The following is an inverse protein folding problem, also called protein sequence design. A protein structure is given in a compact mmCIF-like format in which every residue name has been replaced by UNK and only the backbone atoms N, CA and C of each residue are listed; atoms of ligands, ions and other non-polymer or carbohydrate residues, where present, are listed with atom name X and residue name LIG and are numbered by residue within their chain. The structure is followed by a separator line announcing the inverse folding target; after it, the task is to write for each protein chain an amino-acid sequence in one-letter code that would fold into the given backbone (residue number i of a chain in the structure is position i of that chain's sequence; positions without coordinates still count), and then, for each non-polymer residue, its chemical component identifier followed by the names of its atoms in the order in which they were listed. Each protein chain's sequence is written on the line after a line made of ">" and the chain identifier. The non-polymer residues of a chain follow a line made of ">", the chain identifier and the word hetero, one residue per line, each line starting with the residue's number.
data_IF_106855668530
#
_entry.id   IF_106855668530
#
_cell.length_a   1.000
_cell.length_b   1.000
_cell.length_c   1.000
_cell.angle_alpha   90.00
_cell.angle_beta   90.00
_cell.angle_gamma   90.00
#
_symmetry.space_group_name_H-M   'P 1'
#
loop_
_entity.id
_entity.type
_entity.pdbx_description
1 polymer ?
#
# COMPACT_ATOMS: atom_id res chain seq x y z
N UNK A 1 10.35 -19.88 9.56
CA UNK A 1 11.07 -20.47 7.75
C UNK A 1 10.51 -19.84 7.63
N UNK A 2 10.07 -18.90 6.48
CA UNK A 2 9.19 -18.41 5.69
C UNK A 2 9.06 -19.21 4.38
N UNK A 3 8.37 -20.19 4.23
CA UNK A 3 8.04 -20.96 3.21
C UNK A 3 8.41 -20.12 1.44
N UNK A 4 9.11 -20.52 0.36
CA UNK A 4 9.40 -19.84 -0.62
C UNK A 4 7.77 -19.46 -1.32
N UNK A 5 7.50 -17.96 -1.60
CA UNK A 5 6.17 -17.65 -2.72
C UNK A 5 6.52 -17.43 -3.98
N UNK A 6 6.16 -18.28 -4.60
CA UNK A 6 6.17 -18.63 -6.10
C UNK A 6 5.68 -17.54 -6.91
N UNK A 7 5.97 -16.06 -7.17
CA UNK A 7 5.93 -15.27 -8.36
C UNK A 7 5.86 -15.62 -9.56
N UNK A 8 4.73 -15.91 -10.60
CA UNK A 8 4.93 -16.20 -11.74
C UNK A 8 4.69 -15.10 -12.42
N UNK A 9 6.05 -15.09 -13.04
CA UNK A 9 6.33 -13.91 -13.76
C UNK A 9 6.63 -14.34 -15.22
N UNK A 10 5.98 -14.08 -16.37
CA UNK A 10 5.83 -14.67 -17.68
C UNK A 10 7.07 -14.25 -18.13
N UNK A 11 8.11 -14.90 -18.85
CA UNK A 11 9.54 -14.56 -19.23
C UNK A 11 8.62 -13.69 -20.77
N UNK A 12 9.24 -12.24 -20.83
CA UNK A 12 8.83 -11.76 -22.05
C UNK A 12 9.54 -12.52 -23.41
N UNK A 13 9.50 -12.00 -24.22
CA UNK A 13 9.87 -12.39 -25.55
C UNK A 13 11.55 -11.29 -25.41
N UNK A 14 12.96 -12.21 -25.12
CA UNK A 14 13.82 -12.11 -24.98
C UNK A 14 14.24 -10.42 -24.92
N UNK A 15 13.72 -9.53 -25.44
CA UNK A 15 13.75 -8.12 -25.90
C UNK A 15 13.00 -7.08 -25.18
N UNK A 16 12.04 -7.30 -24.24
CA UNK A 16 11.26 -6.26 -23.92
C UNK A 16 11.16 -5.77 -22.52
N UNK A 17 12.13 -5.23 -21.66
CA UNK A 17 11.42 -5.31 -20.35
C UNK A 17 10.55 -4.22 -20.25
N UNK A 18 9.57 -4.26 -19.11
CA UNK A 18 8.97 -3.79 -18.46
C UNK A 18 9.45 -2.98 -17.28
N UNK A 19 9.27 -1.52 -17.56
CA UNK A 19 9.74 -0.86 -16.57
C UNK A 19 8.03 -0.83 -15.71
N UNK A 20 8.23 -1.65 -14.83
CA UNK A 20 7.07 -1.37 -13.44
C UNK A 20 7.86 -1.82 -12.21
N UNK A 21 7.31 -1.39 -11.25
CA UNK A 21 7.42 -1.05 -9.64
C UNK A 21 5.90 -1.59 -9.18
N UNK A 22 6.34 -2.45 -8.23
CA UNK A 22 4.78 -3.06 -7.70
C UNK A 22 5.04 -3.24 -6.14
N UNK A 23 4.00 -2.95 -5.80
CA UNK A 23 3.76 -3.06 -4.13
C UNK A 23 3.19 -4.38 -3.84
N UNK A 24 3.37 -5.68 -3.59
CA UNK A 24 2.49 -6.84 -3.05
C UNK A 24 1.66 -6.76 -1.57
N UNK A 25 1.14 -6.81 -1.63
CA UNK A 25 0.30 -7.08 -0.27
C UNK A 25 -0.59 -8.36 -0.49
N UNK A 26 -0.22 -9.03 0.73
CA UNK A 26 -1.64 -10.54 1.08
C UNK A 26 -1.59 -10.95 2.07
N UNK A 27 -2.65 -11.68 2.78
CA UNK A 27 -2.61 -11.99 3.80
C UNK A 27 -2.31 -13.78 3.40
N UNK A 28 -1.75 -14.33 4.25
CA UNK A 28 -1.71 -15.93 4.16
C UNK A 28 -2.16 -16.54 5.74
N UNK A 29 -2.56 -17.56 6.06
CA UNK A 29 -3.18 -18.28 7.33
C UNK A 29 -2.05 -18.29 8.13
N UNK A 30 -0.72 -19.04 7.59
CA UNK A 30 0.38 -19.16 8.38
C UNK A 30 1.46 -17.70 8.40
N UNK A 31 1.70 -17.52 7.77
CA UNK A 31 2.35 -16.17 7.72
C UNK A 31 2.27 -14.58 8.22
N UNK A 32 0.59 -15.06 8.23
CA UNK A 32 0.26 -13.50 8.56
C UNK A 32 0.63 -12.54 7.62
N UNK A 33 0.26 -11.21 7.45
CA UNK A 33 0.12 -10.32 6.53
C UNK A 33 1.64 -9.36 6.21
N UNK A 34 1.71 -9.81 4.92
CA UNK A 34 2.76 -9.70 3.86
C UNK A 34 2.96 -9.01 3.26
N UNK A 35 4.20 -7.53 3.14
CA UNK A 35 4.14 -6.76 2.39
C UNK A 35 5.71 -6.89 1.64
N UNK A 36 5.60 -6.95 -0.26
CA UNK A 36 6.77 -7.14 -0.87
C UNK A 36 6.42 -5.79 -2.09
N UNK A 37 7.81 -5.27 -1.94
CA UNK A 37 8.12 -4.11 -2.97
C UNK A 37 8.75 -4.85 -3.85
N UNK A 38 8.73 -4.72 -5.32
CA UNK A 38 9.06 -5.36 -6.41
C UNK A 38 10.10 -4.43 -7.03
N UNK A 39 11.25 -3.84 -7.64
CA UNK A 39 11.72 -2.55 -8.29
C UNK A 39 11.49 -3.36 -9.75
N UNK A 40 11.13 -2.06 -10.72
CA UNK A 40 11.69 -2.16 -11.94
C UNK A 40 12.81 -2.96 -12.80
N UNK A 41 14.27 -3.45 -11.44
CA UNK A 41 15.01 -4.64 -11.63
C UNK A 41 14.65 -5.60 -11.13
N UNK A 42 13.59 -5.87 -10.76
CA UNK A 42 13.29 -7.28 -10.10
C UNK A 42 13.75 -7.91 -8.75
N UNK A 43 14.21 -6.79 -8.30
CA UNK A 43 14.66 -7.14 -7.06
C UNK A 43 13.32 -7.15 -5.94
N UNK A 44 13.51 -8.13 -5.29
CA UNK A 44 11.99 -8.24 -4.31
C UNK A 44 12.55 -7.97 -2.04
N UNK A 45 12.29 -7.08 -1.89
CA UNK A 45 11.87 -6.51 -0.48
C UNK A 45 11.28 -6.68 0.39
N UNK A 46 10.88 -7.58 1.76
CA UNK A 46 9.83 -7.71 2.54
C UNK A 46 10.11 -6.31 3.37
N UNK A 47 8.75 -5.29 3.38
CA UNK A 47 8.30 -4.64 4.19
C UNK A 47 7.38 -4.43 4.98
N UNK A 48 7.24 -3.51 6.16
CA UNK A 48 6.24 -3.26 6.76
C UNK A 48 5.23 -2.25 6.37
N UNK A 49 5.88 -1.67 5.30
CA UNK A 49 5.24 -0.23 4.79
C UNK A 49 6.01 0.10 3.36
N UNK A 50 5.14 0.99 2.26
CA UNK A 50 5.82 0.58 1.09
C UNK A 50 4.97 2.13 0.44
N UNK A 51 5.85 2.70 -0.58
CA UNK A 51 4.85 3.66 -1.48
C UNK A 51 6.00 3.63 -2.47
N UNK A 52 5.59 4.44 -3.66
CA UNK A 52 6.32 4.57 -4.95
C UNK A 52 5.52 5.28 -5.91
N UNK A 53 6.33 6.24 -6.60
CA UNK A 53 6.32 7.38 -7.29
C UNK A 53 6.39 8.26 -7.10
N UNK A 54 6.44 9.64 -7.00
CA UNK A 54 6.98 11.25 -6.79
C UNK A 54 6.23 11.48 -5.31
N UNK A 55 4.82 10.91 -5.56
CA UNK A 55 4.14 11.05 -4.08
C UNK A 55 5.33 10.34 -2.57
N UNK A 56 6.09 9.19 -2.89
CA UNK A 56 5.99 8.31 -1.78
C UNK A 56 7.11 9.20 -0.96
N UNK A 57 7.96 10.29 -0.99
CA UNK A 57 9.02 10.78 -0.46
C UNK A 57 8.03 11.15 0.85
N UNK A 58 6.79 11.62 0.49
CA UNK A 58 5.96 12.77 1.49
C UNK A 58 5.24 11.34 2.46
N UNK A 59 4.89 10.23 1.28
CA UNK A 59 4.15 8.88 2.26
C UNK A 59 5.48 8.18 3.41
N UNK A 60 6.14 8.08 2.86
CA UNK A 60 7.24 7.73 3.51
C UNK A 60 7.22 8.15 4.88
N UNK A 61 7.39 9.42 4.48
CA UNK A 61 7.96 10.16 5.65
C UNK A 61 6.68 10.23 6.84
N UNK A 62 5.71 10.53 6.22
CA UNK A 62 4.61 10.70 7.29
C UNK A 62 4.41 9.09 7.75
N UNK A 63 4.59 7.93 6.82
CA UNK A 63 4.82 6.46 7.57
C UNK A 63 5.58 6.02 8.59
N UNK A 64 7.01 6.79 8.00
CA UNK A 64 8.17 6.46 9.45
C UNK A 64 7.69 7.33 10.89
N UNK A 65 6.92 8.15 10.65
CA UNK A 65 7.07 8.30 12.03
C UNK A 65 5.91 8.49 12.48
N UNK A 66 4.92 8.28 12.37
CA UNK A 66 3.49 7.69 12.83
C UNK A 66 2.84 6.39 12.76
N UNK A 67 3.51 5.31 11.71
CA UNK A 67 2.85 4.20 11.97
C UNK A 67 3.46 3.31 13.45
N UNK A 68 2.72 2.42 13.23
CA UNK A 68 2.63 1.34 14.64
C UNK A 68 2.27 0.49 14.37
N UNK A 69 3.16 -0.99 14.77
CA UNK A 69 2.83 -1.95 13.92
C UNK A 69 1.44 -2.93 14.86
N UNK A 70 0.97 -2.12 15.92
CA UNK A 70 -0.19 -2.61 16.71
C UNK A 70 -1.88 -1.48 16.51
N UNK A 71 -1.33 -0.74 15.65
CA UNK A 71 -2.36 -0.30 15.06
C UNK A 71 -3.91 -0.54 14.38
N UNK A 72 -5.09 -0.23 14.95
CA UNK A 72 -6.40 -0.37 14.91
C UNK A 72 -6.75 -0.48 13.04
N UNK A 73 -7.64 -0.30 12.59
CA UNK A 73 -8.37 -0.12 10.77
C UNK A 73 -8.48 1.20 11.15
N UNK A 74 -9.17 2.24 11.97
CA UNK A 74 -9.23 3.44 12.46
C UNK A 74 -8.09 4.25 12.53
N UNK A 75 -6.98 3.94 13.49
CA UNK A 75 -5.91 4.49 13.09
C UNK A 75 -5.22 4.53 11.82
N UNK A 76 -4.88 3.63 10.93
CA UNK A 76 -4.20 3.29 9.76
C UNK A 76 -4.91 3.70 8.56
N UNK A 77 -6.27 3.88 8.62
CA UNK A 77 -6.83 5.11 7.94
C UNK A 77 -6.82 6.23 8.48
N UNK A 78 -6.80 6.95 9.55
CA UNK A 78 -6.33 8.06 9.70
C UNK A 78 -4.94 8.32 9.41
N UNK A 79 -4.03 7.10 9.49
CA UNK A 79 -3.04 7.79 8.50
C UNK A 79 -2.38 8.41 7.04
N UNK A 80 -3.51 6.97 6.84
CA UNK A 80 -3.59 7.33 5.54
C UNK A 80 -4.22 8.59 4.50
N UNK A 81 -5.30 9.07 5.62
CA UNK A 81 -5.96 10.33 4.95
C UNK A 81 -4.81 11.92 5.40
N UNK A 82 -4.13 11.64 6.52
CA UNK A 82 -2.20 12.41 6.90
C UNK A 82 -1.67 12.30 5.47
N UNK A 83 -1.59 11.07 5.14
CA UNK A 83 -0.28 11.21 4.11
C UNK A 83 -0.95 11.31 2.46
N UNK A 84 -2.15 11.11 2.76
CA UNK A 84 -2.91 11.88 1.27
C UNK A 84 -3.67 13.25 1.41
N UNK A 85 -3.28 13.95 2.49
CA UNK A 85 -3.35 15.40 2.88
C UNK A 85 -1.85 15.85 2.71
N UNK A 86 -0.93 15.25 3.41
CA UNK A 86 0.45 16.08 2.89
C UNK A 86 0.72 15.75 1.36
N UNK A 87 0.69 14.85 0.84
CA UNK A 87 0.63 14.73 -0.42
C UNK A 87 -0.13 15.71 -1.65
N UNK A 88 -1.08 16.16 -1.23
CA UNK A 88 -2.11 17.03 -1.76
C UNK A 88 -1.27 18.62 -1.35
N UNK A 89 -0.66 18.95 -0.21
CA UNK A 89 -0.36 19.84 0.17
C UNK A 89 0.82 19.71 -0.65
N UNK A 90 1.70 19.02 -1.46
CA UNK A 90 2.99 19.63 -1.45
C UNK A 90 3.13 18.95 -2.85
N UNK A 91 2.46 17.83 -3.36
CA UNK A 91 3.03 17.36 -4.62
C UNK A 91 1.97 18.29 -6.32
N UNK A 92 2.62 18.87 -6.52
CA UNK A 92 1.78 20.00 -7.63
C UNK A 92 0.98 19.18 -8.33
N UNK A 93 1.83 17.84 -8.62
CA UNK A 93 0.56 17.07 -9.53
C UNK A 93 -0.50 15.71 -8.67
N UNK A 94 -0.55 15.85 -7.41
CA UNK A 94 -1.32 15.02 -6.79
C UNK A 94 -2.51 14.94 -7.47
N UNK A 95 -2.33 13.46 -7.57
CA UNK A 95 -3.36 13.01 -7.81
C UNK A 95 -5.35 13.24 -7.25
N UNK A 96 -6.08 13.34 -8.08
CA UNK A 96 -7.84 13.75 -7.59
C UNK A 96 -7.94 12.56 -6.65
N UNK A 97 -7.93 11.40 -6.96
CA UNK A 97 -8.82 10.72 -6.41
C UNK A 97 -8.05 8.93 -5.97
N UNK A 98 -8.21 8.91 -4.58
CA UNK A 98 -7.55 7.88 -3.88
C UNK A 98 -8.41 6.69 -3.78
N UNK A 99 -7.93 5.41 -3.65
CA UNK A 99 -8.72 4.08 -3.61
C UNK A 99 -7.86 3.63 -2.25
N UNK A 100 -8.45 3.45 -1.26
CA UNK A 100 -7.87 2.67 -0.20
C UNK A 100 -8.82 1.62 0.04
N UNK A 101 -7.64 0.30 0.22
CA UNK A 101 -7.66 -1.29 -0.16
C UNK A 101 -7.38 -1.61 1.09
N UNK A 102 -7.87 -2.90 1.72
CA UNK A 102 -8.06 -3.30 3.58
C UNK A 102 -7.42 -4.37 2.67
N UNK A 103 -6.45 -5.19 3.55
CA UNK A 103 -6.38 -6.65 2.99
C UNK A 103 -6.15 -7.42 4.48
N UNK A 104 -7.25 -8.84 4.69
CA UNK A 104 -6.85 -9.36 5.84
C UNK A 104 -7.12 -10.82 5.37
N UNK A 105 -7.21 -11.89 6.44
CA UNK A 105 -7.72 -13.00 6.46
C UNK A 105 -9.16 -13.31 5.98
N UNK A 106 -10.51 -12.02 5.72
CA UNK A 106 -11.30 -12.54 4.78
C UNK A 106 -11.17 -11.90 3.58
N UNK A 107 -10.38 -11.41 2.85
CA UNK A 107 -9.67 -11.05 1.89
C UNK A 107 -9.63 -10.01 1.72
N UNK A 108 -9.60 -9.25 0.40
CA UNK A 108 -9.42 -7.78 -0.50
C UNK A 108 -10.82 -6.89 -0.17
N UNK A 109 -11.57 -5.60 0.54
CA UNK A 109 -12.37 -5.13 0.84
C UNK A 109 -11.40 -3.82 -0.08
N UNK A 110 -12.27 -2.86 -0.03
CA UNK A 110 -12.42 -1.32 -0.50
C UNK A 110 -13.02 -0.81 0.55
N UNK A 111 -12.64 0.09 1.09
CA UNK A 111 -12.23 0.72 2.37
C UNK A 111 -13.02 2.24 1.91
N UNK A 112 -13.04 2.94 1.11
CA UNK A 112 -13.09 4.09 1.05
C UNK A 112 -12.54 4.35 -0.43
N UNK A 113 -13.34 5.31 -0.96
CA UNK A 113 -13.22 5.73 -2.55
C UNK A 113 -13.24 7.66 -2.16
N UNK A 114 -11.73 8.02 -2.25
CA UNK A 114 -11.76 9.51 -1.99
C UNK A 114 -11.68 9.92 -3.07
N UNK A 115 -13.09 10.38 -3.31
CA UNK A 115 -13.10 11.55 -4.11
C UNK A 115 -13.40 12.76 -3.81
N UNK A 116 -12.21 13.65 -5.10
CA UNK A 116 -12.64 15.23 -3.94
C UNK A 116 -13.92 16.04 -4.66
N UNK A 117 -15.02 15.84 -3.93
CA UNK A 117 -15.75 16.60 -3.55
C UNK A 117 -16.94 15.64 -2.52
N UNK A 118 -17.10 15.98 -1.44
CA UNK A 118 -18.35 15.74 -0.18
C UNK A 118 -18.84 13.97 -0.02
N UNK A 119 -18.07 13.11 0.61
CA UNK A 119 -18.82 13.22 1.83
C UNK A 119 -17.69 12.20 2.64
N UNK A 120 -18.36 11.88 4.10
CA UNK A 120 -17.41 11.16 5.01
C UNK A 120 -18.77 9.98 5.87
N UNK A 121 -18.58 8.83 5.87
CA UNK A 121 -18.75 8.18 6.79
C UNK A 121 -18.75 6.70 6.26
N UNK A 122 -17.99 5.43 6.44
CA UNK A 122 -17.80 4.26 6.43
C UNK A 122 -17.12 3.71 8.08
N UNK A 123 -17.65 2.59 8.55
CA UNK A 123 -17.46 2.08 9.82
C UNK A 123 -16.45 0.58 10.09
N UNK A 124 -15.85 0.22 10.94
CA UNK A 124 -15.27 -0.83 11.52
C UNK A 124 -14.61 -2.11 10.68
N UNK A 125 -13.20 -2.64 11.10
CA UNK A 125 -13.43 -4.10 11.60
C UNK A 125 -11.78 -4.74 11.93
N UNK A 126 -11.40 -4.78 12.81
CA UNK A 126 -10.31 -4.67 13.46
C UNK A 126 -9.13 -6.02 12.23
N UNK A 127 -8.17 -5.77 11.87
CA UNK A 127 -6.77 -6.50 11.65
C UNK A 127 -5.61 -6.25 11.69
N UNK A 128 -4.54 -6.90 11.20
CA UNK A 128 -3.27 -6.19 11.34
C UNK A 128 -3.00 -5.88 10.03
N UNK A 129 -2.77 -4.73 9.73
CA UNK A 129 -2.33 -3.97 8.45
C UNK A 129 -1.12 -3.62 8.15
N UNK A 130 -1.05 -3.48 6.84
CA UNK A 130 0.35 -2.99 5.77
C UNK A 130 -0.42 -2.23 5.17
N UNK A 131 0.82 -1.09 5.69
CA UNK A 131 0.21 0.43 4.38
C UNK A 131 0.53 0.32 3.03
N UNK A 132 -0.37 0.14 2.05
CA UNK A 132 -0.10 0.55 0.92
C UNK A 132 -0.36 1.85 0.57
N UNK A 133 0.03 2.32 -0.18
CA UNK A 133 -0.09 3.43 -1.13
C UNK A 133 0.84 3.41 -2.39
N UNK A 134 -0.18 3.91 -3.71
CA UNK A 134 0.43 3.56 -5.11
C UNK A 134 0.16 5.52 -5.42
N UNK A 135 1.07 5.61 -5.72
CA UNK A 135 1.16 7.69 -6.40
C UNK A 135 1.75 7.70 -7.79
#
# INVERSE_FOLDING_TARGET
>A
MTEPFFLFMTKPPTNNPYMVNIILAGYDKEMCPSLYFVDYIASLHKLEKAAFGYGSYFALSMMYRHYRSDMTVEEAVDLVDKVIMEIRLRLVVAPPNFVIKIVDKDGVREYAWCESIKDASVVASGGLFKLVTSF
#
